data_IF_262891627309
#
_entry.id   IF_262891627309
#
_cell.length_a   1.000
_cell.length_b   1.000
_cell.length_c   1.000
_cell.angle_alpha   90.00
_cell.angle_beta   90.00
_cell.angle_gamma   90.00
#
_symmetry.space_group_name_H-M   'P 1'
#
loop_
_entity.id
_entity.type
_entity.pdbx_description
1 polymer ?
#
# COMPACT_ATOMS: atom_id res chain seq x y z
N UNK A 1 12.53 -7.47 10.99
CA UNK A 1 11.80 -6.63 10.80
C UNK A 1 10.68 -6.70 10.49
N UNK A 2 9.08 -5.91 11.00
CA UNK A 2 8.16 -6.52 10.19
C UNK A 2 8.13 -5.53 9.35
N UNK A 3 7.32 -6.13 8.18
CA UNK A 3 7.58 -5.76 6.72
C UNK A 3 6.68 -4.03 6.37
N UNK A 4 5.82 -3.78 7.22
CA UNK A 4 4.87 -2.60 6.97
C UNK A 4 5.78 -1.37 7.18
N UNK A 5 6.26 -0.88 8.09
CA UNK A 5 7.39 0.18 8.42
C UNK A 5 8.17 0.31 7.02
N UNK A 6 8.72 -0.97 6.40
CA UNK A 6 9.52 -0.80 5.23
C UNK A 6 9.09 -0.53 3.98
N UNK A 7 7.40 -0.69 3.91
CA UNK A 7 6.32 -0.24 2.75
C UNK A 7 6.20 1.14 2.66
N UNK A 8 6.10 1.68 4.69
CA UNK A 8 5.50 2.66 4.39
C UNK A 8 6.79 3.73 4.45
N UNK A 9 7.76 3.85 4.45
CA UNK A 9 8.98 4.61 4.26
C UNK A 9 9.25 4.81 2.74
N UNK A 10 8.64 4.16 1.91
CA UNK A 10 8.48 3.97 0.10
C UNK A 10 7.16 4.92 0.03
N UNK A 11 6.13 4.95 0.49
CA UNK A 11 5.14 5.74 0.16
C UNK A 11 5.18 6.44 -1.30
N UNK A 12 5.94 7.36 -1.40
CA UNK A 12 6.08 8.41 -2.38
C UNK A 12 5.98 7.79 -4.01
N UNK A 13 7.34 6.52 -3.94
CA UNK A 13 7.76 5.61 -4.39
C UNK A 13 6.53 5.17 -5.06
N UNK A 14 5.57 4.43 -4.27
CA UNK A 14 4.76 3.50 -4.58
C UNK A 14 3.51 3.96 -5.36
N UNK A 15 3.47 5.57 -4.85
CA UNK A 15 2.58 6.54 -6.00
C UNK A 15 2.66 6.74 -6.96
N UNK A 16 4.03 6.93 -7.45
CA UNK A 16 4.91 6.85 -8.43
C UNK A 16 4.97 5.94 -9.50
N UNK A 17 5.07 4.80 -9.12
CA UNK A 17 4.81 3.20 -9.88
C UNK A 17 3.33 3.31 -10.19
N UNK A 18 2.81 3.60 -9.00
CA UNK A 18 1.01 2.92 -9.20
C UNK A 18 0.69 4.21 -10.51
N UNK A 19 1.05 5.02 -10.46
CA UNK A 19 0.73 6.21 -11.69
C UNK A 19 0.92 5.85 -12.69
N UNK A 20 2.18 5.56 -12.82
CA UNK A 20 2.91 5.09 -14.13
C UNK A 20 2.23 3.21 -14.95
N UNK A 21 1.73 2.83 -13.91
CA UNK A 21 1.27 1.94 -14.23
C UNK A 21 -0.19 2.08 -14.63
N UNK A 22 -0.70 2.75 -13.78
CA UNK A 22 -2.14 3.37 -15.15
C UNK A 22 -3.01 2.18 -14.70
N UNK A 23 -3.04 1.21 -13.78
CA UNK A 23 -3.88 -0.17 -13.33
C UNK A 23 -5.38 0.68 -12.26
N UNK A 24 -6.49 0.36 -12.75
CA UNK A 24 -7.70 0.89 -11.72
C UNK A 24 -7.56 0.52 -10.32
N UNK A 25 -7.05 -0.87 -10.28
CA UNK A 25 -6.80 -1.60 -8.93
C UNK A 25 -5.69 -1.94 -8.12
N UNK A 26 -5.54 -1.21 -7.04
CA UNK A 26 -4.28 -1.86 -5.96
C UNK A 26 -5.05 -3.21 -5.67
N UNK A 27 -3.90 -4.45 -5.12
CA UNK A 27 -3.58 -5.86 -4.46
C UNK A 27 -3.21 -5.35 -3.92
N UNK A 28 -4.06 -6.13 -2.51
CA UNK A 28 -2.76 -6.02 -1.51
C UNK A 28 -3.05 -7.78 -0.99
N UNK A 29 -1.72 -8.28 -0.78
CA UNK A 29 -1.43 -9.91 -0.45
C UNK A 29 -0.44 -9.68 0.76
N UNK A 30 -1.20 -10.29 1.89
CA UNK A 30 -0.31 -10.95 2.95
C UNK A 30 -0.21 -12.55 3.07
N UNK A 31 1.33 -12.80 3.31
CA UNK A 31 1.46 -14.09 3.46
C UNK A 31 1.59 -14.86 2.05
N UNK A 32 1.27 -15.09 0.49
CA UNK A 32 0.37 -15.20 -0.23
C UNK A 32 -1.18 -15.47 -0.21
N UNK A 33 -1.93 -14.39 0.63
CA UNK A 33 -3.29 -14.17 0.48
C UNK A 33 -3.73 -13.04 0.05
N UNK A 34 -4.48 -12.51 -0.91
CA UNK A 34 -4.92 -11.24 -1.38
C UNK A 34 -5.89 -11.29 0.04
N UNK A 35 -5.81 -10.07 0.55
CA UNK A 35 -6.29 -9.75 1.76
C UNK A 35 -7.19 -8.55 1.41
N UNK A 36 -6.88 -7.56 0.23
CA UNK A 36 -7.97 -6.84 -0.30
C UNK A 36 -7.77 -6.36 -1.62
N UNK A 37 -8.82 -5.91 -2.48
CA UNK A 37 -8.56 -5.39 -3.55
C UNK A 37 -9.05 -3.65 -3.66
N UNK A 38 -8.47 -2.81 -3.97
CA UNK A 38 -9.10 -1.65 -3.56
C UNK A 38 -9.08 -0.46 -4.54
N UNK A 39 -10.20 0.22 -5.46
CA UNK A 39 -10.15 0.83 -6.70
C UNK A 39 -9.01 2.33 -6.29
N UNK A 40 -8.69 2.64 -6.93
CA UNK A 40 -7.70 3.54 -6.76
C UNK A 40 -8.19 4.44 -7.41
N UNK A 41 -8.21 5.71 -7.00
CA UNK A 41 -9.35 7.19 -6.88
C UNK A 41 -7.80 7.79 -8.38
N UNK A 42 -8.35 8.11 -9.50
CA UNK A 42 -8.08 9.06 -10.41
C UNK A 42 -7.69 10.61 -9.63
N UNK A 43 -6.56 11.54 -10.01
CA UNK A 43 -5.98 12.63 -9.84
C UNK A 43 -7.58 13.46 -9.75
N UNK A 44 -8.09 13.47 -11.12
CA UNK A 44 -9.50 14.08 -11.14
C UNK A 44 -10.69 14.11 -9.70
N UNK A 45 -11.13 12.90 -9.57
CA UNK A 45 -11.67 12.46 -8.29
C UNK A 45 -11.32 13.14 -6.83
N UNK A 46 -9.58 13.00 -6.56
CA UNK A 46 -9.31 13.47 -5.30
C UNK A 46 -9.55 14.80 -5.47
N UNK A 47 -9.50 15.51 -6.82
CA UNK A 47 -9.77 16.93 -6.61
C UNK A 47 -10.75 17.62 -6.63
N UNK A 48 -11.98 16.76 -7.35
CA UNK A 48 -13.66 16.89 -7.26
C UNK A 48 -13.92 16.82 -5.69
N UNK A 49 -12.81 15.18 -4.90
CA UNK A 49 -13.46 15.36 -3.35
C UNK A 49 -13.32 16.67 -2.81
N UNK A 50 -12.17 16.93 -2.65
CA UNK A 50 -11.34 18.28 -2.18
C UNK A 50 -12.18 19.69 -2.23
N UNK A 51 -12.94 19.30 -3.50
CA UNK A 51 -13.69 20.81 -3.52
C UNK A 51 -14.98 21.09 -2.69
N UNK A 52 -15.42 20.00 -1.76
CA UNK A 52 -16.97 20.19 -1.14
C UNK A 52 -16.37 20.45 0.19
N UNK A 53 -16.67 21.27 0.52
CA UNK A 53 -17.00 22.34 1.80
C UNK A 53 -16.71 21.10 3.16
N UNK A 54 -15.59 21.42 3.83
CA UNK A 54 -15.49 21.02 4.54
C UNK A 54 -14.65 19.04 4.57
N UNK A 55 -14.67 18.68 3.27
CA UNK A 55 -13.64 17.46 2.83
C UNK A 55 -12.09 17.68 3.03
N UNK A 56 -11.19 16.55 3.49
CA UNK A 56 -10.17 16.84 3.30
C UNK A 56 -9.71 16.96 2.02
N UNK A 57 -8.33 17.54 1.86
CA UNK A 57 -7.38 17.28 0.06
C UNK A 57 -7.13 16.10 0.50
N UNK A 58 -7.09 15.25 0.01
CA UNK A 58 -6.91 13.87 -0.10
C UNK A 58 -5.90 13.59 -1.41
N UNK A 59 -4.51 13.47 -1.33
CA UNK A 59 -3.50 13.52 -2.00
C UNK A 59 -3.54 11.72 -2.28
N UNK A 60 -2.84 11.62 -3.85
CA UNK A 60 -2.73 10.24 -3.74
C UNK A 60 -1.91 9.26 -2.72
N UNK A 61 -0.84 9.82 -2.03
CA UNK A 61 -0.05 9.20 -1.22
C UNK A 61 -0.96 9.35 0.12
N UNK A 62 -1.51 10.05 0.11
CA UNK A 62 -2.93 10.34 1.71
C UNK A 62 -3.76 9.00 1.15
N UNK A 63 -4.21 9.08 0.59
CA UNK A 63 -5.01 7.65 0.08
C UNK A 63 -4.35 6.42 0.47
N UNK A 64 -2.94 6.44 -0.32
CA UNK A 64 -2.23 4.80 -0.22
C UNK A 64 -1.95 4.38 1.28
N UNK A 65 -1.64 5.61 1.79
CA UNK A 65 -1.39 5.43 3.52
C UNK A 65 -2.66 5.32 4.09
N UNK A 66 -3.42 5.64 3.75
CA UNK A 66 -4.70 5.67 4.61
C UNK A 66 -5.72 3.69 4.39
N UNK A 67 -5.68 3.72 2.95
CA UNK A 67 -5.49 2.21 2.79
C UNK A 67 -5.11 1.14 3.04
N UNK A 68 -3.65 1.33 3.54
CA UNK A 68 -2.82 0.33 3.85
C UNK A 68 -2.79 0.45 4.88
N UNK A 69 -3.35 1.52 5.71
CA UNK A 69 -3.10 1.38 7.50
C UNK A 69 -4.15 0.78 7.97
N UNK A 70 -5.48 1.06 7.31
CA UNK A 70 -6.85 -0.09 7.18
C UNK A 70 -6.10 -1.13 7.01
N UNK A 71 -5.70 -1.98 5.64
CA UNK A 71 -5.22 -3.62 5.90
C UNK A 71 -4.37 -3.94 7.13
N UNK A 72 -3.11 -2.83 7.21
CA UNK A 72 -2.85 -3.06 8.61
C UNK A 72 -3.34 -3.47 9.80
N UNK A 73 -4.51 -2.73 9.89
CA UNK A 73 -5.45 -3.10 11.20
C UNK A 73 -5.96 -4.52 11.51
N UNK A 74 -6.05 -4.97 10.67
CA UNK A 74 -6.27 -6.86 10.70
C UNK A 74 -5.39 -7.25 10.72
N UNK A 75 -4.19 -6.71 9.89
CA UNK A 75 -3.00 -7.86 9.44
C UNK A 75 -1.94 -7.41 9.90
N UNK A 76 -1.81 -7.31 11.22
CA UNK A 76 -0.96 -5.94 12.33
C UNK A 76 1.06 -6.95 11.96
N UNK A 77 1.02 -8.07 12.10
CA UNK A 77 1.99 -8.40 11.83
C UNK A 77 1.75 -9.52 11.24
N UNK A 78 2.74 -9.25 9.82
CA UNK A 78 2.71 -9.98 8.98
C UNK A 78 3.40 -10.86 9.02
N UNK A 79 3.58 -12.51 8.94
CA UNK A 79 4.75 -13.88 9.10
C UNK A 79 5.49 -13.82 8.14
N UNK A 80 5.93 -13.29 7.08
CA UNK A 80 6.77 -13.24 6.10
C UNK A 80 6.73 -12.35 5.18
N UNK A 81 5.39 -11.75 4.45
CA UNK A 81 5.41 -10.82 3.23
C UNK A 81 4.28 -9.89 3.49
N UNK A 82 4.57 -8.27 2.85
CA UNK A 82 3.22 -7.98 2.22
C UNK A 82 3.67 -7.71 0.96
N UNK A 83 2.83 -8.04 0.11
CA UNK A 83 3.03 -7.61 -1.47
C UNK A 83 2.23 -6.70 -1.95
N UNK A 84 2.32 -5.64 -3.23
CA UNK A 84 1.48 -4.78 -3.24
C UNK A 84 1.23 -5.13 -5.20
N UNK A 85 0.27 -5.27 -5.69
CA UNK A 85 0.17 -5.15 -7.52
C UNK A 85 -1.11 -4.39 -7.81
N UNK A 86 -0.32 -4.11 -9.01
CA UNK A 86 -1.44 -3.24 -9.72
C UNK A 86 -1.92 -3.49 -10.70
N UNK A 87 -3.41 -4.82 -11.19
CA UNK A 87 -3.20 -5.76 -11.40
C UNK A 87 -2.60 -7.24 -11.54
N UNK A 88 -1.94 -7.43 -12.62
CA UNK A 88 -1.08 -8.60 -12.55
C UNK A 88 0.56 -7.74 -12.51
N UNK A 89 0.58 -6.59 -12.49
CA UNK A 89 2.07 -6.00 -12.30
C UNK A 89 2.46 -5.61 -10.66
N UNK A 90 3.63 -6.55 -10.19
CA UNK A 90 4.36 -6.50 -9.19
C UNK A 90 4.74 -4.85 -8.75
N UNK A 91 3.97 -3.82 -7.73
CA UNK A 91 4.38 -2.67 -7.20
C UNK A 91 5.78 -2.61 -6.49
N UNK A 92 5.32 -3.49 -5.07
CA UNK A 92 5.83 -3.84 -4.39
C UNK A 92 6.04 -5.20 -3.28
N UNK A 93 7.65 -5.93 -3.21
CA UNK A 93 7.07 -6.63 -2.27
C UNK A 93 8.26 -6.72 -1.14
N UNK A 94 7.72 -6.80 0.20
CA UNK A 94 8.21 -6.40 1.34
C UNK A 94 7.76 -7.34 2.46
N UNK A 95 9.44 -8.10 2.21
CA UNK A 95 9.34 -9.55 3.20
C UNK A 95 10.15 -9.00 4.50
N UNK A 96 9.45 -10.09 5.34
CA UNK A 96 10.36 -10.11 6.76
C UNK A 96 12.05 -10.24 6.58
N UNK A 97 12.40 -9.33 7.20
CA UNK A 97 13.86 -9.98 7.39
C UNK A 97 13.76 -10.79 8.44
N UNK A 98 14.64 -12.19 8.34
CA UNK A 98 14.44 -12.65 9.76
C UNK A 98 16.01 -11.44 10.56
N UNK A 99 15.97 -11.46 12.04
CA UNK A 99 16.88 -11.25 12.49
C UNK A 99 18.02 -12.56 11.93
N UNK A 100 18.90 -11.87 12.21
CA UNK A 100 20.46 -13.14 11.90
C UNK A 100 20.22 -13.31 13.16
N UNK A 101 20.07 -14.83 13.77
CA UNK A 101 20.17 -15.28 15.40
C UNK A 101 21.57 -15.44 15.21
N UNK A 102 22.15 -14.25 16.63
CA UNK A 102 23.71 -14.84 16.95
C UNK A 102 23.57 -16.28 17.48
N UNK A 103 24.81 -16.93 16.45
CA UNK A 103 24.73 -18.53 17.17
C UNK A 103 25.32 -18.25 18.75
N UNK A 104 25.13 -18.82 19.60
CA UNK A 104 25.86 -19.21 20.66
C UNK A 104 27.00 -19.08 21.20
#
# INVERSE_FOLDING_TARGET
MNPWPALFARLPQLVDRLEAIGHPLLTVEIDGEVVARLVRPGRADLEAHARWPGMPTHTAEGWLLEALSKVRRYYPEPRERVALYAGSQPLAVVRRREGVGHAA
#
